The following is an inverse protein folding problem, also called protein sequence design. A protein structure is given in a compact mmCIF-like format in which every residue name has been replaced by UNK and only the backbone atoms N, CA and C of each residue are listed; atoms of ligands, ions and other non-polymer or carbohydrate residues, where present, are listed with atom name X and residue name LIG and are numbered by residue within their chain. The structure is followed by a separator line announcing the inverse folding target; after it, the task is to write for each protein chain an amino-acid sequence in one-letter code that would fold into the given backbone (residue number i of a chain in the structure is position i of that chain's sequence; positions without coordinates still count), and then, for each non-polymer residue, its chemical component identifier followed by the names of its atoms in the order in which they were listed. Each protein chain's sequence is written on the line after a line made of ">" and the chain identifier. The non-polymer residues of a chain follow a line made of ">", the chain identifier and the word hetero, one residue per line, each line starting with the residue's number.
data_IF_422117492511
#
_entry.id   IF_422117492511
#
_cell.length_a   1.000
_cell.length_b   1.000
_cell.length_c   1.000
_cell.angle_alpha   90.00
_cell.angle_beta   90.00
_cell.angle_gamma   90.00
#
_symmetry.space_group_name_H-M   'P 1'
#
loop_
_entity.id
_entity.type
_entity.pdbx_description
1 polymer ?
#
# COMPACT_ATOMS: atom_id res chain seq x y z
N UNK A 1 9.18 23.21 5.12
CA UNK A 1 7.36 23.04 4.67
C UNK A 1 7.01 21.47 5.84
N UNK A 2 5.83 21.79 6.73
CA UNK A 2 5.26 21.25 7.43
C UNK A 2 3.84 21.08 7.29
N UNK A 3 3.04 20.13 7.45
CA UNK A 3 1.83 19.73 6.83
C UNK A 3 0.86 19.44 7.78
N UNK A 4 -0.18 19.64 7.80
CA UNK A 4 -1.42 19.74 9.56
C UNK A 4 -2.20 18.72 8.98
N UNK A 5 -2.54 18.68 7.51
CA UNK A 5 -3.29 17.30 6.82
C UNK A 5 -2.65 16.78 5.72
N UNK A 6 -2.50 15.22 5.80
CA UNK A 6 -1.69 14.86 4.69
C UNK A 6 -3.10 13.59 4.01
N UNK A 7 -3.54 13.97 2.82
CA UNK A 7 -4.43 12.59 2.35
C UNK A 7 -3.48 12.00 1.10
N UNK A 8 -3.80 10.75 1.23
CA UNK A 8 -3.91 9.94 -0.11
C UNK A 8 -4.34 8.82 -0.26
N UNK A 9 -5.13 8.83 -1.69
CA UNK A 9 -6.19 7.78 -2.06
C UNK A 9 -5.68 6.76 -3.20
N UNK A 10 -5.43 5.65 -2.35
CA UNK A 10 -5.13 4.45 -3.95
C UNK A 10 -3.85 4.38 -3.72
N UNK A 11 -2.80 5.40 -3.51
CA UNK A 11 -1.89 5.29 -3.84
C UNK A 11 -0.68 4.27 -2.72
N UNK A 12 -1.11 4.54 -1.74
CA UNK A 12 -0.02 4.47 -0.15
C UNK A 12 0.44 2.48 -0.88
N UNK A 13 -0.44 1.48 -1.02
CA UNK A 13 -0.29 0.26 -1.66
C UNK A 13 0.83 -0.12 -2.73
N UNK A 14 1.29 1.12 -3.32
CA UNK A 14 1.73 0.78 -4.51
C UNK A 14 3.59 0.77 -4.18
N UNK A 15 4.06 1.03 -2.28
CA UNK A 15 4.65 1.59 -1.92
C UNK A 15 5.50 0.27 -1.13
N UNK A 16 6.29 -0.47 -1.64
CA UNK A 16 7.02 -1.74 -0.96
C UNK A 16 7.64 -1.20 0.59
N UNK A 17 7.98 -0.26 1.29
CA UNK A 17 8.32 -0.12 2.53
C UNK A 17 7.91 0.79 2.96
N UNK A 18 6.37 0.24 3.85
CA UNK A 18 5.59 1.62 4.70
C UNK A 18 6.04 1.92 5.69
N UNK A 19 7.34 1.16 6.31
CA UNK A 19 7.64 1.92 7.61
C UNK A 19 8.69 2.99 7.46
N UNK A 20 9.39 3.17 6.35
CA UNK A 20 9.71 3.86 5.57
C UNK A 20 9.22 5.29 5.22
N UNK A 21 7.96 4.82 4.21
CA UNK A 21 6.93 5.57 4.28
C UNK A 21 6.18 6.85 5.24
N UNK A 22 6.04 5.98 5.89
CA UNK A 22 5.38 6.42 7.50
C UNK A 22 6.21 7.19 7.89
N UNK A 23 7.50 6.61 8.19
CA UNK A 23 8.37 7.60 9.30
C UNK A 23 8.59 9.00 8.14
N UNK A 24 8.64 8.70 7.23
CA UNK A 24 8.74 10.21 6.13
C UNK A 24 7.61 11.06 6.56
N UNK A 25 6.29 10.49 6.22
CA UNK A 25 4.56 11.10 6.29
C UNK A 25 5.07 11.86 7.56
N UNK A 26 5.20 11.48 8.79
CA UNK A 26 5.65 11.90 10.04
C UNK A 26 6.10 13.00 10.07
N UNK A 27 7.39 12.41 9.49
CA UNK A 27 8.30 13.92 9.82
C UNK A 27 8.30 14.82 8.46
N UNK A 28 7.12 14.93 7.96
CA UNK A 28 6.56 16.00 7.23
C UNK A 28 5.44 16.50 7.96
N UNK A 29 4.85 15.72 9.03
CA UNK A 29 3.77 16.17 9.81
C UNK A 29 4.19 17.70 10.36
N UNK A 30 3.25 18.47 11.19
CA UNK A 30 3.39 19.09 12.33
C UNK A 30 3.05 18.30 13.37
N UNK A 31 3.03 18.92 14.84
CA UNK A 31 2.65 17.95 16.09
C UNK A 31 1.23 18.63 15.87
N UNK A 32 0.79 16.72 16.03
CA UNK A 32 -0.85 17.16 15.79
C UNK A 32 -1.83 17.18 14.89
N UNK A 33 -0.52 16.92 13.95
CA UNK A 33 -1.03 16.81 12.24
C UNK A 33 -1.38 15.33 12.12
N UNK A 34 -2.87 15.39 11.20
CA UNK A 34 -3.29 14.10 10.72
C UNK A 34 -3.17 13.55 9.10
N UNK A 35 -3.08 12.29 9.29
CA UNK A 35 -3.49 11.51 7.94
C UNK A 35 -4.17 10.63 8.01
N UNK A 36 -4.99 10.81 6.68
CA UNK A 36 -6.12 9.96 6.18
C UNK A 36 -5.67 9.60 4.60
N UNK A 37 -5.87 7.94 4.72
CA UNK A 37 -5.61 7.57 3.63
C UNK A 37 -6.88 6.28 2.81
N UNK A 38 -6.79 6.03 2.16
CA UNK A 38 -7.43 4.74 1.65
C UNK A 38 -6.81 3.80 0.54
N UNK A 39 -6.09 2.29 0.87
CA UNK A 39 -6.04 1.80 -0.28
C UNK A 39 -6.37 0.45 -0.05
N UNK A 40 -5.99 -0.58 -1.22
CA UNK A 40 -6.66 -1.73 -1.61
C UNK A 40 -6.16 -2.71 -0.52
N UNK A 41 -6.26 -3.23 0.16
CA UNK A 41 -5.65 -4.60 1.10
C UNK A 41 -5.58 -5.79 0.71
N UNK A 42 -6.43 -5.98 -0.29
CA UNK A 42 -6.16 -7.09 -0.53
C UNK A 42 -7.56 -6.90 -2.14
N UNK A 43 -7.34 -7.83 -3.49
CA UNK A 43 -8.41 -7.97 -4.15
C UNK A 43 -7.65 -9.15 -5.39
N UNK A 44 -8.42 -9.59 -5.74
CA UNK A 44 -8.48 -10.51 -7.08
C UNK A 44 -7.66 -9.86 -7.95
N UNK A 45 -8.11 -8.27 -8.46
CA UNK A 45 -7.38 -7.63 -9.70
C UNK A 45 -5.77 -8.08 -9.54
N UNK A 46 -5.16 -7.71 -8.58
CA UNK A 46 -3.55 -8.12 -8.53
C UNK A 46 -3.81 -9.46 -8.98
N UNK A 47 -4.26 -10.99 -8.83
CA UNK A 47 -3.73 -12.02 -9.57
C UNK A 47 -4.52 -12.18 -10.89
N UNK A 48 -5.26 -10.88 -12.01
CA UNK A 48 -5.70 -10.94 -12.83
C UNK A 48 -4.49 -10.10 -13.72
N UNK A 49 -4.04 -9.13 -13.02
CA UNK A 49 -2.79 -8.60 -13.96
C UNK A 49 -1.65 -9.33 -14.19
N UNK A 50 -1.30 -10.52 -13.35
CA UNK A 50 -0.24 -11.09 -13.05
C UNK A 50 0.00 -12.36 -14.06
N UNK A 51 -1.83 -12.71 -14.43
CA UNK A 51 -2.02 -13.70 -15.71
C UNK A 51 -1.64 -12.97 -17.25
N UNK A 52 -2.70 -11.51 -16.95
CA UNK A 52 -2.61 -10.46 -17.87
C UNK A 52 -0.60 -10.07 -18.43
N UNK A 53 0.02 -10.17 -17.72
CA UNK A 53 1.58 -10.35 -17.72
C UNK A 53 1.82 -11.00 -17.97
N UNK A 54 1.22 -12.04 -18.19
CA UNK A 54 2.37 -13.29 -19.49
C UNK A 54 1.42 -13.66 -20.64
N UNK A 55 0.29 -12.75 -21.20
CA UNK A 55 -0.60 -12.84 -22.44
C UNK A 55 0.87 -12.65 -23.08
N UNK A 56 0.56 -12.99 -24.61
CA UNK A 56 1.42 -12.97 -25.45
C UNK A 56 0.56 -11.74 -26.17
N UNK A 57 -0.38 -11.24 -26.20
CA UNK A 57 -1.00 -9.72 -26.62
C UNK A 57 -1.00 -8.89 -25.54
N UNK A 58 -0.83 -9.16 -24.16
CA UNK A 58 -1.49 -7.70 -23.42
C UNK A 58 0.52 -7.63 -23.23
N UNK A 59 1.16 -8.92 -23.04
CA UNK A 59 1.94 -8.67 -21.78
C UNK A 59 3.02 -7.65 -21.82
N UNK A 60 3.41 -7.51 -23.04
CA UNK A 60 4.43 -6.04 -23.41
C UNK A 60 3.50 -4.82 -22.56
N UNK A 61 2.70 -4.43 -22.24
CA UNK A 61 2.64 -3.50 -21.69
C UNK A 61 2.31 -3.76 -19.87
N UNK A 62 1.64 -4.59 -19.21
CA UNK A 62 1.89 -4.75 -17.87
C UNK A 62 3.12 -5.29 -17.24
N UNK A 63 4.70 -4.70 -18.42
CA UNK A 63 5.63 -4.16 -17.82
C UNK A 63 6.48 -5.45 -16.97
N UNK A 64 7.31 -6.04 -17.42
CA UNK A 64 8.60 -6.50 -16.52
C UNK A 64 8.27 -7.03 -14.91
N UNK A 65 7.90 -5.55 -14.07
CA UNK A 65 8.18 -5.81 -12.78
C UNK A 65 6.30 -5.59 -12.21
N UNK A 66 5.34 -6.19 -12.64
CA UNK A 66 4.16 -6.81 -12.45
C UNK A 66 4.31 -6.90 -10.87
N UNK A 67 5.00 -7.88 -10.28
CA UNK A 67 5.20 -8.17 -8.87
C UNK A 67 6.31 -7.28 -8.11
N UNK A 68 6.61 -6.38 -8.36
CA UNK A 68 7.74 -5.66 -8.28
C UNK A 68 6.20 -4.35 -7.37
N UNK A 69 5.48 -4.27 -8.43
CA UNK A 69 4.30 -3.00 -7.85
C UNK A 69 3.32 -3.76 -7.17
N UNK A 70 2.79 -4.79 -6.98
CA UNK A 70 2.29 -5.89 -6.44
C UNK A 70 2.54 -6.02 -5.10
N UNK A 71 2.13 -5.48 -3.77
CA UNK A 71 2.70 -5.84 -2.40
C UNK A 71 2.65 -7.13 -2.13
N UNK A 72 3.64 -7.63 -1.38
CA UNK A 72 3.66 -9.50 -0.82
C UNK A 72 2.67 -9.40 -0.01
N UNK A 73 1.91 -8.34 0.62
CA UNK A 73 0.47 -8.59 1.14
C UNK A 73 -0.25 -9.58 0.62
N UNK A 74 -0.40 -8.96 -0.61
CA UNK A 74 -1.61 -9.44 -1.74
C UNK A 74 -1.36 -11.41 -2.25
N UNK A 75 -0.15 -11.44 -1.97
CA UNK A 75 0.36 -13.07 -2.15
C UNK A 75 0.59 -14.19 -0.81
N UNK A 76 -0.24 -13.18 0.14
CA UNK A 76 0.08 -14.32 1.48
C UNK A 76 -1.98 -14.41 1.77
N UNK A 77 -2.16 -15.62 2.09
CA UNK A 77 -2.55 -16.41 1.89
C UNK A 77 -3.61 -16.11 3.63
N UNK A 78 -2.97 -15.41 4.43
CA UNK A 78 -3.43 -14.68 5.73
C UNK A 78 -3.20 -13.09 5.11
N UNK A 79 -4.50 -12.20 4.70
CA UNK A 79 -4.65 -11.07 4.61
C UNK A 79 -4.78 -10.07 6.06
N UNK A 80 -4.75 -10.99 7.43
CA UNK A 80 -4.37 -10.34 8.61
C UNK A 80 -2.84 -10.47 8.99
N UNK A 81 -1.94 -11.20 8.42
CA UNK A 81 -0.82 -11.07 8.68
C UNK A 81 -0.23 -10.04 7.94
N UNK A 82 -0.75 -9.41 7.13
CA UNK A 82 -0.28 -7.86 6.15
C UNK A 82 0.11 -6.47 6.72
N UNK A 83 -0.25 -6.51 7.87
CA UNK A 83 0.20 -5.72 9.27
C UNK A 83 -0.93 -4.18 9.12
N UNK A 84 -2.06 -4.89 8.48
CA UNK A 84 -3.02 -3.35 8.25
C UNK A 84 -3.86 -3.65 9.05
N UNK A 85 -4.36 -4.54 9.81
CA UNK A 85 -5.13 -4.59 11.04
C UNK A 85 -5.04 -3.34 12.28
N UNK A 86 -5.77 -2.07 12.01
CA UNK A 86 -5.77 -1.31 12.60
C UNK A 86 -6.17 -1.40 14.35
N UNK A 87 -5.61 -2.26 14.69
CA UNK A 87 -5.94 -2.72 15.89
C UNK A 87 -4.73 -2.18 17.01
N UNK A 88 -3.91 -1.61 16.54
CA UNK A 88 -3.00 -0.48 16.99
C UNK A 88 -3.51 0.56 17.86
N UNK A 89 -4.66 1.23 17.47
CA UNK A 89 -5.32 2.12 18.04
C UNK A 89 -6.08 2.03 18.95
N UNK A 90 -6.51 1.18 19.66
CA UNK A 90 -6.83 0.82 20.97
C UNK A 90 -6.62 0.98 22.53
N UNK A 91 -6.00 2.16 23.20
CA UNK A 91 -6.33 2.38 24.50
C UNK A 91 -4.13 3.00 24.51
N UNK A 92 -4.20 4.12 24.31
CA UNK A 92 -3.53 4.86 25.41
C UNK A 92 -4.00 4.47 26.72
N UNK A 93 -2.98 4.52 27.88
CA UNK A 93 -3.07 4.51 29.57
C UNK A 93 -3.23 6.49 29.64
#
# INVERSE_FOLDING_TARGET
>A
MQFDKIFSFLVIHWIPNWPRLFKRLYDLMVQGGEIAFYLIADSDMFWVWKQMSKDPVWGKYYGVEIDKGIPESHSSPNPQAAGLTGTGLTKRP
#
